data_IF_884467042004
#
_entry.id   IF_884467042004
#
_cell.length_a   1.000
_cell.length_b   1.000
_cell.length_c   1.000
_cell.angle_alpha   90.00
_cell.angle_beta   90.00
_cell.angle_gamma   90.00
#
_symmetry.space_group_name_H-M   'P 1'
#
loop_
_entity.id
_entity.type
_entity.pdbx_description
1 polymer ?
#
# COMPACT_ATOMS: atom_id res chain seq x y z
N UNK A 1 -42.45 44.18 -28.08
CA UNK A 1 -40.96 44.98 -26.70
C UNK A 1 -41.72 44.64 -25.50
N UNK A 2 -40.93 44.34 -24.48
CA UNK A 2 -40.09 43.46 -24.76
C UNK A 2 -40.67 41.69 -23.79
N UNK A 3 -39.56 40.86 -24.04
CA UNK A 3 -40.23 40.01 -22.75
C UNK A 3 -38.35 39.37 -22.23
N UNK A 4 -38.60 40.10 -21.07
CA UNK A 4 -37.39 39.74 -20.39
C UNK A 4 -37.61 38.13 -19.68
N UNK A 5 -37.02 37.15 -20.63
CA UNK A 5 -36.86 35.88 -19.84
C UNK A 5 -35.44 36.01 -19.48
N UNK A 6 -35.15 36.00 -17.86
CA UNK A 6 -34.09 36.10 -17.46
C UNK A 6 -33.54 34.85 -17.21
N UNK A 7 -32.83 33.76 -17.92
CA UNK A 7 -32.14 32.58 -18.21
C UNK A 7 -30.89 32.79 -16.63
N UNK A 8 -31.80 32.21 -15.47
CA UNK A 8 -31.06 32.07 -14.79
C UNK A 8 -29.92 30.66 -15.27
N UNK A 9 -28.61 31.38 -15.75
CA UNK A 9 -27.65 30.53 -15.74
C UNK A 9 -27.65 30.12 -13.81
N UNK A 10 -27.83 28.82 -14.14
CA UNK A 10 -27.17 27.99 -12.70
C UNK A 10 -25.96 27.81 -13.27
N UNK A 11 -24.91 28.69 -12.33
CA UNK A 11 -23.72 28.03 -12.82
C UNK A 11 -23.26 26.90 -11.76
N UNK A 12 -23.45 25.68 -12.22
CA UNK A 12 -22.66 24.96 -12.25
C UNK A 12 -21.33 25.35 -11.85
N UNK A 13 -20.83 25.64 -10.97
CA UNK A 13 -19.28 26.06 -10.16
C UNK A 13 -19.13 24.18 -10.35
N UNK A 14 -18.54 24.14 -11.55
CA UNK A 14 -17.67 23.02 -11.33
C UNK A 14 -16.78 22.87 -10.25
N UNK A 15 -17.09 22.30 -9.23
CA UNK A 15 -15.83 21.96 -8.07
C UNK A 15 -15.21 21.43 -8.62
N UNK A 16 -13.63 22.07 -8.58
CA UNK A 16 -12.52 21.38 -9.88
C UNK A 16 -12.05 20.59 -8.76
N UNK A 17 -12.16 19.43 -8.56
CA UNK A 17 -11.51 18.32 -7.74
C UNK A 17 -10.16 18.52 -7.65
N UNK A 18 -9.29 19.09 -6.88
CA UNK A 18 -7.65 18.73 -6.67
C UNK A 18 -7.37 17.56 -7.03
N UNK A 19 -8.27 16.72 -7.02
CA UNK A 19 -7.79 15.80 -7.37
C UNK A 19 -8.11 14.97 -9.24
N UNK A 20 -8.27 15.92 -9.76
CA UNK A 20 -9.05 15.82 -11.15
C UNK A 20 -7.77 16.59 -11.71
N UNK A 21 -7.12 17.66 -11.14
CA UNK A 21 -6.16 18.60 -11.62
C UNK A 21 -4.88 17.91 -11.76
N UNK A 22 -4.49 17.15 -10.55
CA UNK A 22 -2.86 16.50 -10.63
C UNK A 22 -2.68 15.60 -11.35
N UNK A 23 -2.06 15.26 -11.40
CA UNK A 23 -1.05 14.31 -12.61
C UNK A 23 -0.81 13.43 -11.76
N UNK A 24 -0.13 11.91 -12.09
CA UNK A 24 0.44 10.73 -11.23
C UNK A 24 1.75 11.16 -10.78
N UNK A 25 1.96 12.03 -11.59
CA UNK A 25 3.89 12.83 -10.87
C UNK A 25 3.79 13.80 -9.91
N UNK A 26 2.86 14.36 -9.81
CA UNK A 26 2.46 15.48 -8.69
C UNK A 26 1.97 14.77 -7.84
N UNK A 27 1.21 13.51 -7.59
CA UNK A 27 0.94 13.10 -6.50
C UNK A 27 2.15 12.16 -5.95
N UNK A 28 3.04 11.43 -6.93
CA UNK A 28 4.42 10.82 -6.91
C UNK A 28 4.91 11.90 -6.02
N UNK A 29 5.48 13.40 -6.26
CA UNK A 29 5.91 14.38 -5.70
C UNK A 29 5.41 14.83 -4.39
N UNK A 30 4.10 14.76 -4.23
CA UNK A 30 3.58 14.90 -2.71
C UNK A 30 3.50 13.89 -1.78
N UNK A 31 3.62 12.58 -2.19
CA UNK A 31 4.19 11.07 -1.38
C UNK A 31 5.89 11.10 -1.04
N UNK A 32 6.66 12.04 -1.77
CA UNK A 32 7.93 12.41 -1.89
C UNK A 32 8.18 12.60 -0.88
N UNK A 33 7.64 13.93 -0.34
CA UNK A 33 7.76 15.21 0.60
C UNK A 33 7.14 14.78 1.61
N UNK A 34 6.02 13.58 1.87
CA UNK A 34 5.99 13.29 3.19
C UNK A 34 6.85 12.45 4.44
N UNK A 35 7.09 13.59 5.33
CA UNK A 35 8.13 13.01 6.15
C UNK A 35 7.79 12.11 6.93
N UNK A 36 6.70 11.22 7.43
CA UNK A 36 6.49 10.94 8.67
C UNK A 36 5.40 9.45 7.47
N UNK A 37 5.65 8.24 7.81
CA UNK A 37 5.28 7.11 7.08
C UNK A 37 3.79 7.12 7.98
N UNK A 38 3.56 7.31 8.86
CA UNK A 38 2.33 7.25 9.15
C UNK A 38 1.45 8.53 7.81
N UNK A 39 1.66 9.26 7.99
CA UNK A 39 1.04 9.91 6.41
C UNK A 39 0.53 9.23 5.23
N UNK A 40 2.16 8.64 4.84
CA UNK A 40 2.26 7.74 3.80
C UNK A 40 0.94 6.94 3.99
N UNK A 41 1.02 6.11 5.20
CA UNK A 41 -0.05 5.05 5.15
C UNK A 41 -1.43 6.31 4.84
N UNK A 42 -1.89 7.07 5.77
CA UNK A 42 -3.42 7.48 5.51
C UNK A 42 -3.39 8.11 3.71
N UNK A 43 -2.29 8.45 2.82
CA UNK A 43 -2.24 9.30 1.86
C UNK A 43 -2.75 8.12 1.04
N UNK A 44 -2.67 6.65 0.91
CA UNK A 44 -3.85 5.84 0.03
C UNK A 44 -5.36 6.01 -0.10
N UNK A 45 -5.81 6.60 1.35
CA UNK A 45 -7.28 6.63 1.78
C UNK A 45 -8.01 7.66 1.26
N UNK A 46 -7.66 8.41 0.19
CA UNK A 46 -8.29 9.41 -0.34
C UNK A 46 -9.17 9.34 -1.81
N UNK A 47 -8.61 8.62 -2.36
CA UNK A 47 -9.46 7.83 -3.46
C UNK A 47 -8.61 6.70 -4.25
N UNK A 48 -9.23 5.57 -4.82
CA UNK A 48 -8.27 4.84 -5.67
C UNK A 48 -7.28 4.95 -6.54
N UNK A 49 -6.82 6.20 -7.03
CA UNK A 49 -5.82 6.51 -7.50
C UNK A 49 -4.62 7.00 -6.76
N UNK A 50 -4.73 7.29 -5.68
CA UNK A 50 -3.50 7.40 -4.61
C UNK A 50 -3.18 6.73 -3.86
N UNK A 51 -4.35 5.63 -3.80
CA UNK A 51 -3.65 4.08 -3.06
C UNK A 51 -2.86 3.50 -4.37
N UNK A 52 -2.83 3.54 -5.31
CA UNK A 52 -2.68 2.62 -6.48
C UNK A 52 -1.18 3.30 -6.78
N UNK A 53 -1.06 4.94 -6.28
CA UNK A 53 0.38 5.39 -6.08
C UNK A 53 1.23 5.14 -5.31
N UNK A 54 0.61 5.70 -3.86
CA UNK A 54 1.10 4.46 -2.33
C UNK A 54 1.56 2.84 -2.50
N UNK A 55 0.78 2.31 -3.42
CA UNK A 55 1.20 0.74 -3.67
C UNK A 55 2.19 0.41 -4.09
N UNK A 56 2.19 1.29 -5.48
CA UNK A 56 3.90 1.42 -6.17
C UNK A 56 5.34 2.21 -6.41
N UNK A 57 4.85 2.77 -4.94
CA UNK A 57 6.09 3.38 -4.59
C UNK A 57 6.57 2.97 -3.23
N UNK A 58 5.56 2.54 -2.54
CA UNK A 58 6.17 1.82 -1.17
C UNK A 58 7.39 0.24 -1.69
N UNK A 59 8.01 0.87 -1.05
CA UNK A 59 8.85 -0.60 -0.95
C UNK A 59 9.78 -0.78 -0.01
N UNK A 60 9.18 -0.72 1.06
CA UNK A 60 9.56 -1.24 1.98
C UNK A 60 8.52 -1.80 2.83
N UNK A 61 8.32 -2.67 3.97
CA UNK A 61 7.31 -3.01 4.25
C UNK A 61 7.29 -4.38 5.44
N UNK A 62 6.77 -3.63 6.31
CA UNK A 62 6.79 -4.84 7.98
C UNK A 62 5.36 -5.54 7.75
N UNK A 63 5.36 -7.38 7.82
CA UNK A 63 4.20 -7.32 7.42
C UNK A 63 4.29 -8.65 8.86
N UNK A 64 3.25 -8.80 9.47
CA UNK A 64 2.68 -10.09 10.53
C UNK A 64 1.90 -10.84 9.61
N UNK A 65 2.19 -12.15 8.14
CA UNK A 65 0.69 -12.30 7.63
C UNK A 65 1.09 -14.17 7.15
N UNK A 66 0.23 -14.86 6.99
CA UNK A 66 0.33 -15.99 6.20
C UNK A 66 -0.03 -16.27 5.23
N UNK A 67 -0.08 -17.27 4.67
CA UNK A 67 0.12 -17.06 2.91
C UNK A 67 -1.09 -16.89 1.81
N UNK A 68 -2.19 -16.45 2.83
CA UNK A 68 -3.24 -15.64 2.19
C UNK A 68 -2.94 -14.60 1.91
N UNK A 69 -2.46 -13.71 3.05
CA UNK A 69 -2.55 -11.99 3.43
C UNK A 69 -0.84 -12.01 2.55
N UNK A 70 -0.20 -12.64 2.37
CA UNK A 70 1.13 -12.59 1.86
C UNK A 70 0.81 -12.36 0.16
N UNK A 71 -0.20 -13.52 -0.04
CA UNK A 71 -0.28 -13.10 -2.01
C UNK A 71 -0.91 -11.67 -1.39
N UNK A 72 -2.13 -11.44 -1.13
CA UNK A 72 -2.68 -10.07 -1.06
C UNK A 72 -2.10 -8.77 -1.26
N UNK A 73 -0.99 -8.97 -0.10
CA UNK A 73 0.49 -8.05 0.03
C UNK A 73 0.73 -8.04 -1.42
N UNK A 74 1.40 -8.93 -1.89
CA UNK A 74 2.22 -9.02 -2.87
C UNK A 74 1.61 -8.26 -3.92
N UNK A 75 0.26 -8.49 -4.60
CA UNK A 75 -0.72 -7.88 -5.57
C UNK A 75 -1.02 -6.36 -5.11
N UNK A 76 -0.87 -6.03 -4.10
CA UNK A 76 -1.23 -4.43 -3.76
C UNK A 76 0.24 -4.16 -4.25
N UNK A 77 1.60 -4.41 -3.60
CA UNK A 77 2.32 -4.12 -3.33
C UNK A 77 3.54 -4.17 -4.35
N UNK A 78 3.23 -3.94 -5.56
CA UNK A 78 3.99 -4.74 -6.92
C UNK A 78 5.62 -4.50 -6.92
N UNK A 79 5.90 -3.22 -6.35
CA UNK A 79 7.18 -2.81 -6.46
C UNK A 79 7.86 -3.21 -4.82
N UNK A 80 7.66 -3.70 -4.17
CA UNK A 80 8.40 -3.95 -3.12
C UNK A 80 9.62 -4.70 -3.40
N UNK A 81 10.73 -4.29 -2.52
CA UNK A 81 12.02 -4.54 -2.49
C UNK A 81 12.50 -4.73 -1.18
N UNK A 82 11.97 -4.41 0.14
CA UNK A 82 12.15 -4.81 1.16
C UNK A 82 11.04 -5.52 2.57
N UNK A 83 10.65 -6.96 2.67
CA UNK A 83 9.76 -7.62 3.38
C UNK A 83 10.91 -7.92 5.08
N UNK A 84 9.89 -7.29 5.81
CA UNK A 84 10.30 -7.41 7.09
C UNK A 84 9.35 -8.47 7.85
N UNK A 85 9.42 -9.64 8.26
CA UNK A 85 8.70 -10.78 8.84
C UNK A 85 9.21 -10.81 10.04
N UNK A 86 9.98 -9.80 10.56
CA UNK A 86 11.07 -10.16 12.15
C UNK A 86 9.56 -10.29 13.15
N UNK A 87 10.19 -11.44 13.90
CA UNK A 87 8.96 -11.36 15.12
C UNK A 87 9.55 -11.02 16.54
N UNK A 88 8.65 -10.61 17.71
CA UNK A 88 9.24 -10.05 18.65
C UNK A 88 10.05 -11.06 19.35
N UNK A 89 11.33 -10.83 20.39
CA UNK A 89 11.59 -12.18 21.04
C UNK A 89 10.69 -12.11 22.17
N UNK A 90 9.59 -11.02 22.79
CA UNK A 90 8.98 -11.25 23.66
C UNK A 90 7.79 -11.19 23.51
N UNK A 91 6.87 -11.59 22.52
CA UNK A 91 5.56 -11.13 22.30
C UNK A 91 5.59 -12.46 20.96
N UNK A 92 5.95 -13.57 20.94
CA UNK A 92 5.71 -14.98 19.43
C UNK A 92 4.05 -14.17 19.15
N UNK A 93 4.40 -14.45 18.03
CA UNK A 93 3.01 -14.92 17.11
C UNK A 93 3.55 -16.49 16.66
N UNK A 94 2.82 -17.20 16.82
CA UNK A 94 3.08 -18.49 16.57
C UNK A 94 1.54 -19.48 15.67
N UNK A 95 1.50 -20.28 14.71
CA UNK A 95 3.18 -20.20 14.39
C UNK A 95 3.58 -18.95 13.35
N UNK A 96 5.49 -19.03 13.41
CA UNK A 96 6.22 -18.30 13.13
C UNK A 96 6.19 -18.32 11.09
N UNK A 97 7.11 -17.94 10.76
CA UNK A 97 7.23 -18.15 9.44
C UNK A 97 6.98 -19.43 9.13
N UNK A 98 6.27 -19.96 8.00
CA UNK A 98 6.39 -21.38 7.85
C UNK A 98 6.89 -21.53 6.02
N UNK A 99 7.05 -22.93 5.88
CA UNK A 99 7.79 -23.08 4.35
C UNK A 99 6.93 -22.62 3.29
N UNK A 100 5.41 -22.54 3.85
CA UNK A 100 3.86 -21.88 3.08
C UNK A 100 4.15 -20.47 2.40
N UNK A 101 4.54 -19.97 3.76
CA UNK A 101 4.77 -18.69 3.67
C UNK A 101 6.12 -18.02 2.74
N UNK A 102 6.78 -19.30 2.94
CA UNK A 102 8.23 -18.60 2.01
C UNK A 102 8.25 -19.24 1.07
N UNK A 103 7.06 -20.29 0.33
CA UNK A 103 6.99 -20.05 -1.12
C UNK A 103 5.71 -18.99 -1.40
N UNK A 104 4.87 -18.52 -0.63
CA UNK A 104 4.64 -17.33 -1.66
C UNK A 104 5.07 -16.34 -1.78
N UNK A 105 6.27 -16.10 -0.72
CA UNK A 105 6.77 -14.81 -0.93
C UNK A 105 8.16 -14.87 -1.95
N UNK A 106 8.97 -16.24 -2.11
CA UNK A 106 9.41 -16.43 -3.89
C UNK A 106 8.61 -16.16 -4.80
N UNK A 107 7.50 -16.63 -5.02
CA UNK A 107 6.95 -17.09 -6.50
C UNK A 107 5.80 -15.66 -6.33
N UNK A 108 5.63 -14.87 -5.27
CA UNK A 108 4.32 -13.34 -5.62
C UNK A 108 5.18 -12.32 -5.85
N UNK A 109 6.75 -11.79 -5.10
CA UNK A 109 7.05 -10.88 -4.88
C UNK A 109 8.02 -11.04 -5.61
N UNK A 110 7.68 -10.40 -7.34
CA UNK A 110 8.67 -10.33 -8.75
C UNK A 110 9.80 -9.53 -8.10
N UNK A 111 9.27 -8.45 -7.32
CA UNK A 111 10.76 -6.88 -7.03
C UNK A 111 11.42 -7.17 -5.70
N UNK A 112 11.36 -8.11 -5.21
CA UNK A 112 11.76 -8.56 -3.82
C UNK A 112 12.86 -8.91 -3.99
N UNK A 113 14.19 -7.73 -2.79
CA UNK A 113 15.68 -7.94 -3.02
C UNK A 113 15.85 -8.05 -1.60
N UNK A 114 15.63 -8.11 -0.34
CA UNK A 114 15.65 -8.42 1.16
C UNK A 114 14.24 -8.66 1.38
N UNK A 115 14.77 -10.06 2.65
CA UNK A 115 13.52 -10.48 3.08
C UNK A 115 14.60 -10.35 5.02
N UNK A 116 14.04 -9.81 5.81
CA UNK A 116 14.43 -10.06 6.87
C UNK A 116 13.27 -10.76 7.62
N UNK A 117 14.26 -11.71 8.39
CA UNK A 117 13.46 -12.80 8.74
C UNK A 117 14.53 -12.92 10.28
N UNK A 118 13.92 -12.44 11.36
CA UNK A 118 14.30 -12.12 12.43
C UNK A 118 13.65 -13.25 14.05
N UNK A 119 14.09 -14.10 14.96
CA UNK A 119 12.85 -14.33 15.52
C UNK A 119 11.74 -15.13 15.62
N UNK A 120 12.20 -16.13 14.00
CA UNK A 120 11.19 -16.35 13.41
C UNK A 120 10.71 -17.89 14.14
N UNK A 121 9.75 -18.14 14.94
CA UNK A 121 9.53 -19.03 15.37
C UNK A 121 9.10 -20.72 14.88
N UNK A 122 9.92 -21.55 14.02
CA UNK A 122 9.42 -22.67 13.74
C UNK A 122 8.35 -23.36 13.70
N UNK A 123 7.40 -24.36 13.86
CA UNK A 123 6.75 -25.64 14.29
C UNK A 123 8.03 -26.71 13.81
N UNK A 124 8.58 -26.87 14.76
CA UNK A 124 9.31 -28.29 15.04
C UNK A 124 8.31 -28.82 14.98
N UNK A 125 8.07 -29.74 13.66
CA UNK A 125 7.41 -31.08 13.82
C UNK A 125 8.07 -32.14 13.91
N UNK A 126 8.52 -33.03 14.79
CA UNK A 126 9.22 -33.92 15.22
C UNK A 126 8.63 -34.91 14.06
N UNK A 127 9.48 -35.32 13.43
CA UNK A 127 9.34 -36.90 12.57
C UNK A 127 9.28 -38.40 14.02
#
# INVERSE_FOLDING_TARGET
MASDDSHLQNDVVSVHCINDSLGDDELRAVLSRLGDDKDKEVFGLVCKRWLRIQSTERKKLCARAGPHMLRKIAARFTRLHELDLSQSVSRSFYPGVTDSDLSVIATAFSCLRILNLQNCKGSFLYF
#
